data_IF_191841891463
#
_entry.id   IF_191841891463
#
_cell.length_a   1.000
_cell.length_b   1.000
_cell.length_c   1.000
_cell.angle_alpha   90.00
_cell.angle_beta   90.00
_cell.angle_gamma   90.00
#
_symmetry.space_group_name_H-M   'P 1'
#
loop_
_entity.id
_entity.type
_entity.pdbx_description
1 polymer ?
#
# COMPACT_ATOMS: atom_id res chain seq x y z
N UNK A 1 14.44 -19.31 4.71
CA UNK A 1 13.34 -19.37 5.24
C UNK A 1 12.32 -20.40 4.30
N UNK A 2 11.67 -19.94 3.56
CA UNK A 2 10.70 -20.25 2.74
C UNK A 2 11.66 -22.14 2.05
N UNK A 3 12.35 -22.13 1.33
CA UNK A 3 13.37 -23.29 0.82
C UNK A 3 13.92 -24.08 1.73
N UNK A 4 14.66 -23.28 2.69
CA UNK A 4 15.45 -24.40 3.66
C UNK A 4 14.50 -24.58 4.61
N UNK A 5 13.62 -24.18 5.21
CA UNK A 5 12.98 -24.60 6.39
C UNK A 5 11.33 -25.27 6.06
N UNK A 6 11.17 -24.84 4.93
CA UNK A 6 9.46 -25.12 4.40
C UNK A 6 9.44 -26.43 3.30
N UNK A 7 10.72 -25.99 2.51
CA UNK A 7 11.05 -27.12 1.45
C UNK A 7 10.36 -26.32 0.07
N UNK A 8 9.97 -25.55 0.27
CA UNK A 8 9.04 -24.58 -0.59
C UNK A 8 9.73 -23.63 -1.83
N UNK A 9 9.91 -24.64 -2.71
CA UNK A 9 10.26 -24.41 -4.23
C UNK A 9 9.65 -23.36 -5.01
N UNK A 10 8.45 -23.14 -4.91
CA UNK A 10 7.73 -21.81 -5.78
C UNK A 10 6.72 -22.18 -4.93
N UNK A 11 6.43 -20.39 -5.63
CA UNK A 11 5.19 -19.74 -4.87
C UNK A 11 3.80 -19.63 -6.19
N UNK A 12 2.96 -20.05 -6.15
CA UNK A 12 1.85 -20.30 -7.06
C UNK A 12 1.30 -18.88 -6.93
N UNK A 13 1.32 -17.82 -5.93
CA UNK A 13 0.52 -16.75 -6.10
C UNK A 13 1.32 -15.86 -4.65
N UNK A 14 1.86 -14.88 -5.02
CA UNK A 14 1.84 -13.38 -3.80
C UNK A 14 0.70 -12.58 -4.38
N UNK A 15 -0.08 -12.29 -3.62
CA UNK A 15 -1.11 -11.24 -3.73
C UNK A 15 -0.97 -10.77 -2.30
N UNK A 16 -1.33 -9.01 -2.98
CA UNK A 16 -1.15 -8.02 -2.02
C UNK A 16 -1.65 -6.71 -1.82
N UNK A 17 -2.09 -5.76 -1.10
CA UNK A 17 -2.86 -4.22 -0.70
C UNK A 17 -1.39 -3.93 -0.24
N UNK A 18 -1.52 -2.92 -0.46
CA UNK A 18 -0.81 -1.36 -0.26
C UNK A 18 0.68 -1.77 -0.44
N UNK A 19 1.51 -1.87 0.96
CA UNK A 19 2.76 -2.33 0.83
C UNK A 19 2.71 -3.80 0.69
N UNK A 20 1.71 -4.76 1.06
CA UNK A 20 1.96 -5.69 0.69
C UNK A 20 1.69 -6.10 -0.94
N UNK A 21 1.09 -5.28 -1.63
CA UNK A 21 1.34 -5.40 -3.37
C UNK A 21 2.40 -4.92 -3.67
N UNK A 22 3.72 -4.06 -2.98
CA UNK A 22 4.91 -3.84 -3.62
C UNK A 22 5.63 -4.98 -2.91
N UNK A 23 5.48 -5.51 -1.77
CA UNK A 23 6.37 -7.10 -1.98
C UNK A 23 6.36 -7.51 -3.15
N UNK A 24 4.94 -8.05 -3.38
CA UNK A 24 4.11 -8.87 -4.57
C UNK A 24 5.23 -8.45 -5.98
N UNK A 25 5.44 -7.25 -6.14
CA UNK A 25 6.46 -6.50 -7.21
C UNK A 25 7.80 -7.17 -6.75
N UNK A 26 8.18 -7.10 -5.49
CA UNK A 26 9.55 -7.56 -5.24
C UNK A 26 9.94 -8.97 -5.28
N UNK A 27 8.90 -9.81 -4.54
CA UNK A 27 8.95 -11.29 -5.04
C UNK A 27 8.96 -11.64 -6.50
N UNK A 28 8.26 -11.06 -7.43
CA UNK A 28 8.21 -10.97 -8.69
C UNK A 28 9.56 -10.69 -9.60
N UNK A 29 10.22 -9.78 -9.11
CA UNK A 29 11.59 -9.49 -9.85
C UNK A 29 12.57 -10.22 -9.15
N UNK A 30 12.61 -10.07 -7.97
CA UNK A 30 13.60 -10.85 -7.59
C UNK A 30 13.91 -12.49 -7.83
N UNK A 31 12.76 -13.02 -7.65
CA UNK A 31 12.49 -14.60 -7.73
C UNK A 31 11.77 -14.68 -9.12
N UNK A 32 12.18 -14.13 -9.86
CA UNK A 32 10.90 -14.85 -11.25
C UNK A 32 11.06 -15.86 -11.50
N UNK A 33 12.31 -16.79 -11.32
CA UNK A 33 11.86 -18.97 -11.52
C UNK A 33 11.17 -19.36 -9.95
N UNK A 34 11.14 -18.18 -9.11
CA UNK A 34 10.28 -18.98 -7.79
C UNK A 34 8.84 -18.53 -7.80
N UNK A 35 8.16 -17.47 -8.53
CA UNK A 35 6.69 -17.14 -8.42
C UNK A 35 5.84 -16.97 -9.53
N UNK A 36 5.14 -17.87 -9.41
CA UNK A 36 4.20 -17.81 -10.88
C UNK A 36 3.10 -16.93 -11.25
N UNK A 37 2.38 -16.51 -10.45
CA UNK A 37 1.60 -15.33 -10.31
C UNK A 37 1.75 -13.74 -8.96
N UNK A 38 1.36 -13.04 -9.28
CA UNK A 38 1.46 -11.89 -8.65
C UNK A 38 0.00 -11.00 -8.80
N UNK A 39 -1.03 -10.50 -7.68
CA UNK A 39 -1.60 -9.68 -7.84
C UNK A 39 -1.47 -8.63 -6.91
N UNK A 40 -0.86 -7.89 -7.02
CA UNK A 40 -0.46 -6.48 -6.53
C UNK A 40 -2.19 -5.55 -6.70
N UNK A 41 -2.72 -4.70 -5.71
CA UNK A 41 -3.80 -4.05 -6.01
C UNK A 41 -3.66 -2.75 -4.88
N UNK A 42 -4.08 -1.74 -5.18
CA UNK A 42 -3.60 -0.10 -4.68
C UNK A 42 -2.08 -0.29 -3.96
N UNK A 43 -1.57 -0.70 -5.22
CA UNK A 43 0.41 -0.71 -5.00
C UNK A 43 1.01 -0.10 -6.07
N UNK A 44 2.75 -0.35 -6.05
CA UNK A 44 2.99 -0.16 -7.30
C UNK A 44 4.25 -0.26 -6.93
N UNK A 45 5.34 -0.93 -7.82
CA UNK A 45 6.57 -1.45 -8.17
C UNK A 45 7.88 -0.63 -7.31
N UNK A 46 7.24 0.69 -7.27
CA UNK A 46 7.92 1.71 -6.69
C UNK A 46 7.42 2.99 -6.40
N UNK A 47 7.92 3.48 -4.97
CA UNK A 47 7.24 4.63 -4.37
C UNK A 47 7.18 5.55 -5.43
N UNK A 48 6.41 6.68 -5.99
CA UNK A 48 6.13 7.34 -6.43
C UNK A 48 6.87 8.85 -5.70
N UNK A 49 7.57 9.86 -6.94
CA UNK A 49 7.92 10.95 -5.85
C UNK A 49 6.71 11.71 -5.01
N UNK A 50 5.68 11.67 -5.72
CA UNK A 50 4.56 12.36 -4.93
C UNK A 50 4.26 11.59 -3.74
N UNK A 51 4.36 10.18 -3.67
CA UNK A 51 4.19 9.53 -2.28
C UNK A 51 5.15 9.79 -1.77
N UNK A 52 6.45 9.99 -1.43
CA UNK A 52 7.64 10.32 -0.78
C UNK A 52 7.08 11.22 -0.10
N UNK A 53 6.53 12.39 -1.14
CA UNK A 53 6.34 13.68 -0.33
C UNK A 53 4.59 13.68 0.86
N UNK A 54 4.03 12.71 0.33
CA UNK A 54 3.19 12.68 1.31
C UNK A 54 3.98 12.20 2.58
N UNK A 55 4.69 11.13 2.29
CA UNK A 55 5.01 9.98 3.85
C UNK A 55 5.71 10.93 4.69
N UNK A 56 6.88 12.03 3.87
CA UNK A 56 7.55 13.08 4.68
C UNK A 56 6.68 14.32 5.45
N UNK A 57 5.23 14.21 4.95
CA UNK A 57 4.37 15.06 5.25
C UNK A 57 3.81 14.39 6.22
N UNK A 58 3.42 13.26 6.59
CA UNK A 58 3.29 12.21 7.94
C UNK A 58 4.37 11.98 8.81
N UNK A 59 5.56 11.94 8.59
CA UNK A 59 6.48 11.91 9.23
C UNK A 59 6.73 13.31 9.90
N UNK A 60 6.91 14.03 9.29
CA UNK A 60 6.99 15.31 9.96
C UNK A 60 6.29 15.98 10.93
N UNK A 61 5.01 15.75 10.82
CA UNK A 61 3.92 15.89 11.24
C UNK A 61 3.99 15.10 12.82
N UNK A 62 4.24 13.59 12.97
CA UNK A 62 4.82 12.86 14.25
C UNK A 62 6.16 13.76 14.97
N UNK A 63 7.39 13.46 13.67
CA UNK A 63 8.36 13.83 14.99
C UNK A 63 8.37 15.70 15.43
N UNK A 64 7.35 16.17 15.07
CA UNK A 64 6.63 17.44 15.33
C UNK A 64 6.62 17.45 16.91
N UNK A 65 5.99 16.41 17.67
CA UNK A 65 5.70 16.36 19.02
C UNK A 65 7.00 16.47 19.90
N UNK A 66 7.10 17.17 20.84
CA UNK A 66 8.32 17.18 21.45
C UNK A 66 8.73 16.16 22.43
N UNK A 67 7.48 15.25 23.13
CA UNK A 67 7.83 14.08 23.39
C UNK A 67 8.05 12.88 23.17
N UNK A 68 8.56 13.50 21.26
CA UNK A 68 9.03 12.45 20.38
C UNK A 68 10.50 11.59 20.79
N UNK A 69 11.39 12.70 21.08
CA UNK A 69 12.26 12.89 21.22
C UNK A 69 13.55 12.45 20.33
N UNK A 70 13.32 12.64 19.62
CA UNK A 70 14.11 11.82 18.08
C UNK A 70 14.15 10.23 18.44
N UNK A 71 12.87 9.49 19.02
CA UNK A 71 12.91 8.15 19.21
C UNK A 71 12.88 7.53 20.02
N UNK A 72 13.12 8.61 21.75
CA UNK A 72 13.66 7.95 22.73
C UNK A 72 13.16 8.31 23.64
N UNK A 73 11.57 8.55 23.53
CA UNK A 73 9.88 8.70 24.69
C UNK A 73 10.34 7.73 25.62
N UNK A 74 9.52 8.23 26.99
CA UNK A 74 9.46 7.72 27.98
C UNK A 74 7.57 6.92 27.96
N UNK A 75 7.60 8.13 27.15
CA UNK A 75 5.74 7.99 26.90
C UNK A 75 5.00 8.16 25.80
N UNK A 76 4.01 7.81 25.27
CA UNK A 76 3.55 7.75 23.48
C UNK A 76 3.71 9.46 23.36
N UNK A 77 4.37 9.89 21.91
CA UNK A 77 3.87 11.07 21.57
C UNK A 77 2.55 11.26 21.15
N UNK A 78 1.53 11.43 21.79
CA UNK A 78 0.28 11.19 21.52
C UNK A 78 -0.04 12.51 20.78
N UNK A 79 0.19 13.55 20.78
CA UNK A 79 -0.16 14.92 19.94
C UNK A 79 0.73 14.60 18.44
N UNK A 80 1.58 14.19 18.20
CA UNK A 80 2.36 14.01 17.16
C UNK A 80 1.52 12.55 16.42
N UNK A 81 1.29 11.43 17.41
CA UNK A 81 0.27 10.52 16.87
C UNK A 81 -1.16 10.81 16.03
N UNK A 82 -1.98 11.87 17.04
CA UNK A 82 -3.19 12.26 16.66
C UNK A 82 -2.56 13.30 15.10
N UNK A 83 -1.44 14.15 15.20
CA UNK A 83 -1.60 15.03 14.13
C UNK A 83 -1.08 13.77 13.16
N UNK A 84 -0.04 13.03 12.79
CA UNK A 84 -0.04 11.66 12.18
C UNK A 84 -0.80 11.11 11.39
N UNK A 85 -2.33 10.33 12.19
CA UNK A 85 -3.60 9.81 12.09
C UNK A 85 -4.60 11.05 11.16
N UNK A 86 -4.50 12.22 11.66
CA UNK A 86 -5.33 13.38 10.59
C UNK A 86 -4.89 13.62 9.19
N UNK A 87 -3.24 13.59 8.97
CA UNK A 87 -3.05 13.83 7.85
C UNK A 87 -3.02 12.43 6.79
N UNK A 88 -2.89 11.45 7.59
CA UNK A 88 -3.08 9.80 7.15
C UNK A 88 -4.73 9.72 6.56
N UNK A 89 -5.53 10.43 7.47
CA UNK A 89 -6.99 10.18 7.06
C UNK A 89 -7.07 10.66 5.65
N UNK A 90 -7.13 11.80 5.79
CA UNK A 90 -7.15 12.68 3.89
C UNK A 90 -6.60 12.16 3.46
N UNK A 91 -5.55 11.10 3.21
CA UNK A 91 -4.68 10.48 1.92
C UNK A 91 -5.26 8.99 1.89
N UNK A 92 -6.09 8.17 3.23
CA UNK A 92 -6.46 7.13 2.87
C UNK A 92 -8.09 6.69 2.05
N UNK A 93 -8.85 8.27 2.47
CA UNK A 93 -9.78 7.83 1.33
C UNK A 93 -10.12 9.22 0.12
N UNK A 94 -10.74 8.78 -0.59
CA UNK A 94 -10.93 9.31 -1.93
C UNK A 94 -11.68 10.86 -1.14
N UNK A 95 -11.90 11.53 -2.22
CA UNK A 95 -12.19 13.06 -2.23
C UNK A 95 -13.64 12.67 -2.49
N UNK A 96 -14.10 11.86 -3.12
CA UNK A 96 -15.48 11.31 -3.23
C UNK A 96 -16.12 10.94 -2.08
N UNK A 97 -15.83 10.10 -1.22
CA UNK A 97 -15.70 9.77 -0.17
C UNK A 97 -16.26 10.71 0.89
N UNK A 98 -15.64 11.70 1.19
CA UNK A 98 -15.84 12.96 1.77
C UNK A 98 -16.83 13.78 1.74
N UNK A 99 -16.91 13.91 -0.30
CA UNK A 99 -18.20 14.95 -0.35
C UNK A 99 -19.17 13.94 -0.34
N UNK A 100 -19.53 12.44 -0.75
CA UNK A 100 -20.58 12.10 -0.63
C UNK A 100 -21.10 11.55 1.15
N UNK A 101 -19.83 11.82 1.92
CA UNK A 101 -20.39 11.75 3.31
C UNK A 101 -20.28 10.14 3.45
N UNK A 102 -19.26 9.15 3.25
CA UNK A 102 -19.45 7.81 3.54
C UNK A 102 -18.81 7.68 4.40
N UNK A 103 -18.52 8.26 5.42
CA UNK A 103 -18.26 7.93 6.58
C UNK A 103 -18.89 7.62 7.78
N UNK A 104 -20.44 8.07 6.82
CA UNK A 104 -21.59 7.70 7.43
C UNK A 104 -22.27 6.05 7.77
N UNK A 105 -21.54 5.66 6.56
CA UNK A 105 -21.84 3.93 6.91
C UNK A 105 -20.81 3.15 7.73
N UNK A 106 -19.84 3.88 8.31
CA UNK A 106 -19.10 3.49 8.89
C UNK A 106 -19.72 3.59 10.40
N UNK A 107 -21.09 4.60 10.28
CA UNK A 107 -21.37 4.68 12.05
C UNK A 107 -21.03 6.16 12.30
N UNK A 108 -20.04 7.17 11.87
CA UNK A 108 -19.74 8.03 11.92
C UNK A 108 -21.14 9.63 11.55
N UNK A 109 -21.33 10.18 12.62
CA UNK A 109 -22.34 11.31 12.45
C UNK A 109 -21.86 12.35 11.42
N UNK A 110 -20.29 12.94 11.76
CA UNK A 110 -19.47 14.15 11.00
C UNK A 110 -18.23 13.22 10.87
N UNK A 111 -17.08 14.29 9.83
CA UNK A 111 -15.91 14.17 9.94
C UNK A 111 -15.01 13.87 11.18
N UNK A 112 -15.36 14.84 12.06
CA UNK A 112 -14.42 15.05 12.95
C UNK A 112 -14.59 13.69 14.12
N UNK A 113 -16.12 13.03 13.77
CA UNK A 113 -15.70 11.65 14.69
C UNK A 113 -15.03 11.06 14.07
N UNK A 114 -15.12 10.59 12.51
CA UNK A 114 -14.35 9.80 12.14
C UNK A 114 -12.41 9.81 12.79
N UNK A 115 -12.36 10.98 12.20
CA UNK A 115 -10.81 11.79 12.68
C UNK A 115 -10.51 11.61 13.93
N UNK A 116 -11.51 11.60 14.97
CA UNK A 116 -10.90 11.32 16.29
C UNK A 116 -10.99 9.63 16.61
N UNK A 117 -12.05 9.16 16.18
CA UNK A 117 -11.82 7.43 16.25
C UNK A 117 -10.44 7.47 15.10
N UNK A 118 -9.82 7.64 14.15
CA UNK A 118 -8.16 7.40 13.47
C UNK A 118 -7.39 7.80 15.00
N UNK A 119 -7.49 8.68 15.50
CA UNK A 119 -6.43 9.67 16.64
C UNK A 119 -5.99 8.53 17.57
N UNK A 120 -7.24 7.99 18.05
CA UNK A 120 -7.65 6.98 18.97
C UNK A 120 -7.02 5.78 18.57
N UNK A 121 -7.60 4.94 17.43
CA UNK A 121 -7.00 3.96 16.84
C UNK A 121 -5.28 4.18 16.85
N UNK A 122 -4.56 5.32 16.61
CA UNK A 122 -3.32 5.50 16.78
C UNK A 122 -2.42 5.31 17.84
N UNK A 123 -2.95 6.27 18.63
CA UNK A 123 -2.84 6.38 20.26
C UNK A 123 -2.49 4.93 20.70
N UNK A 124 -3.66 4.09 20.57
CA UNK A 124 -3.71 2.80 21.01
C UNK A 124 -3.24 1.36 20.65
N UNK A 125 -2.95 1.50 19.53
CA UNK A 125 -2.91 0.65 18.81
C UNK A 125 -0.73 0.32 17.87
N UNK A 126 -0.43 1.84 18.02
CA UNK A 126 0.31 1.95 16.89
C UNK A 126 1.46 2.78 18.09
N UNK A 127 2.75 2.39 18.22
CA UNK A 127 3.98 3.14 18.36
C UNK A 127 4.64 3.45 17.68
N UNK A 128 4.91 5.07 17.64
CA UNK A 128 5.46 6.02 16.97
C UNK A 128 6.54 5.47 16.44
N UNK A 129 7.27 4.53 16.65
CA UNK A 129 8.45 4.41 16.12
C UNK A 129 8.56 2.98 15.40
N UNK A 130 7.89 2.61 15.34
CA UNK A 130 7.37 1.38 14.21
C UNK A 130 6.07 2.20 13.03
N UNK A 131 5.82 2.94 13.31
CA UNK A 131 4.95 3.73 12.29
C UNK A 131 6.18 4.42 11.24
N UNK A 132 7.48 5.40 11.91
CA UNK A 132 8.42 5.67 10.92
C UNK A 132 9.14 4.63 10.70
N UNK A 133 9.30 3.05 11.15
CA UNK A 133 9.76 2.51 10.13
C UNK A 133 9.06 1.96 9.25
N UNK A 134 7.63 1.78 8.69
CA UNK A 134 6.88 1.37 8.12
C UNK A 134 7.05 2.70 7.11
N UNK A 135 6.73 3.82 7.16
CA UNK A 135 6.95 5.28 6.29
C UNK A 135 8.53 4.45 5.26
N UNK A 136 9.38 4.82 6.24
CA UNK A 136 10.65 4.18 5.66
C UNK A 136 10.72 3.03 5.02
N UNK A 137 10.05 1.93 5.44
CA UNK A 137 10.18 0.71 4.12
C UNK A 137 9.23 1.39 3.18
N UNK A 138 8.26 1.88 2.45
CA UNK A 138 7.34 2.20 1.82
C UNK A 138 8.48 3.25 1.54
N UNK A 139 8.88 4.08 1.41
CA UNK A 139 9.96 5.08 1.17
C UNK A 139 11.09 4.48 0.65
N UNK A 140 11.22 3.63 0.72
CA UNK A 140 12.64 2.88 0.07
C UNK A 140 12.03 1.50 -0.41
N UNK A 141 10.55 1.87 -0.68
CA UNK A 141 10.17 0.45 -1.94
C UNK A 141 10.56 0.53 -3.59
N UNK A 142 11.43 -0.18 -4.09
CA UNK A 142 11.80 0.17 -5.26
C UNK A 142 12.37 -1.28 -5.64
N UNK A 143 11.87 -1.59 -6.95
CA UNK A 143 11.96 -3.23 -7.14
C UNK A 143 13.30 -3.16 -8.09
N UNK A 144 13.81 -2.55 -8.22
CA UNK A 144 15.21 -2.07 -9.29
C UNK A 144 16.13 -1.70 -8.35
N UNK A 145 15.93 -1.07 -6.81
CA UNK A 145 17.24 -0.75 -6.34
C UNK A 145 18.32 -2.17 -6.25
N UNK A 146 19.85 -1.82 -5.71
CA UNK A 146 20.46 -2.77 -5.61
C UNK A 146 21.39 -3.15 -7.34
N UNK A 147 22.40 -4.38 -6.80
CA UNK A 147 23.30 -4.50 -7.76
C UNK A 147 22.80 -5.15 -9.20
N UNK A 148 21.39 -6.13 -8.89
CA UNK A 148 21.21 -6.87 -10.03
C UNK A 148 20.51 -6.06 -10.91
N UNK A 149 19.42 -4.69 -10.97
CA UNK A 149 19.02 -4.27 -11.86
C UNK A 149 19.89 -2.65 -12.14
N UNK A 150 20.33 -2.16 -10.87
CA UNK A 150 20.98 -0.79 -11.21
C UNK A 150 20.14 0.03 -10.98
N UNK A 151 19.32 0.34 -10.38
CA UNK A 151 18.42 1.41 -10.52
C UNK A 151 17.34 1.53 -11.81
N UNK A 152 17.49 0.55 -13.06
CA UNK A 152 16.63 0.51 -13.83
C UNK A 152 15.55 -0.52 -13.65
N UNK A 153 14.15 0.76 -13.76
CA UNK A 153 12.85 0.04 -13.25
C UNK A 153 12.61 -0.59 -14.32
N UNK A 154 12.75 -0.43 -15.47
CA UNK A 154 12.48 -0.72 -16.83
C UNK A 154 13.00 -2.00 -16.65
N UNK A 155 14.35 -2.34 -16.51
CA UNK A 155 14.86 -4.27 -16.37
C UNK A 155 13.95 -4.63 -15.71
N UNK A 156 13.93 -3.98 -14.53
CA UNK A 156 13.04 -4.48 -12.82
C UNK A 156 12.14 -5.21 -13.94
N UNK A 157 11.26 -4.82 -14.35
CA UNK A 157 9.99 -5.08 -14.87
C UNK A 157 9.63 -6.22 -15.84
N UNK A 158 10.12 -5.88 -16.64
CA UNK A 158 10.92 -6.76 -17.84
C UNK A 158 11.29 -8.08 -17.59
N UNK A 159 11.67 -7.79 -15.86
CA UNK A 159 12.07 -9.69 -15.26
C UNK A 159 11.36 -10.39 -14.96
N UNK A 160 10.02 -9.73 -14.58
CA UNK A 160 8.93 -10.60 -13.84
C UNK A 160 8.49 -11.59 -15.17
N UNK A 161 8.56 -12.45 -14.86
CA UNK A 161 8.00 -13.71 -15.57
C UNK A 161 6.23 -14.02 -14.90
N UNK A 162 6.17 -13.63 -13.91
CA UNK A 162 5.17 -14.15 -13.30
C UNK A 162 3.60 -13.43 -13.78
N UNK A 163 2.72 -14.12 -14.03
CA UNK A 163 1.09 -13.94 -14.84
C UNK A 163 0.92 -12.86 -13.59
N UNK A 164 0.52 -11.84 -14.34
CA UNK A 164 0.27 -10.47 -13.63
C UNK A 164 -1.39 -10.09 -13.32
N UNK A 165 -1.91 -9.51 -12.32
CA UNK A 165 -3.19 -8.89 -12.20
C UNK A 165 -3.07 -7.76 -11.63
N UNK A 166 -3.09 -6.52 -12.09
CA UNK A 166 -3.08 -5.21 -11.52
C UNK A 166 -4.63 -4.81 -11.23
N UNK A 167 -4.69 -4.80 -9.92
CA UNK A 167 -6.15 -3.74 -9.97
C UNK A 167 -6.09 -2.50 -9.10
N UNK A 168 -5.39 -1.17 -9.33
CA UNK A 168 -5.61 -0.18 -9.36
C UNK A 168 -7.30 0.31 -9.00
N UNK A 169 -7.39 0.62 -7.09
CA UNK A 169 -8.08 1.70 -7.85
C UNK A 169 -7.93 3.34 -8.35
N UNK A 170 -8.85 3.67 -8.85
CA UNK A 170 -8.39 4.78 -9.72
C UNK A 170 -9.05 6.30 -8.75
N UNK A 171 -9.31 5.85 -7.48
CA UNK A 171 -9.83 6.97 -6.49
C UNK A 171 -8.75 7.37 -5.38
N UNK A 172 -7.63 6.08 -5.34
CA UNK A 172 -6.25 6.02 -4.45
C UNK A 172 -5.78 7.16 -4.38
N UNK A 173 -5.21 7.94 -3.78
CA UNK A 173 -4.44 8.87 -3.41
C UNK A 173 -3.15 8.10 -2.97
N UNK A 174 -2.87 7.32 -2.69
CA UNK A 174 -1.70 7.00 -2.05
C UNK A 174 -0.96 6.08 -3.45
N UNK A 175 -1.62 5.48 -4.07
CA UNK A 175 -0.92 4.53 -5.37
C UNK A 175 -2.24 4.64 -6.28
N UNK A 176 -1.39 5.69 -7.28
CA UNK A 176 -2.09 6.70 -7.83
C UNK A 176 -2.33 5.35 -9.47
N UNK A 177 -3.63 5.25 -10.50
CA UNK A 177 -3.25 3.97 -11.13
C UNK A 177 -2.18 4.70 -12.08
N UNK A 178 -2.45 5.63 -12.84
CA UNK A 178 -1.18 6.60 -13.44
C UNK A 178 0.50 5.40 -13.47
N UNK A 179 0.74 4.98 -12.11
CA UNK A 179 1.79 4.26 -11.96
C UNK A 179 1.63 2.53 -12.39
N UNK A 180 0.99 2.44 -12.34
CA UNK A 180 0.70 1.40 -13.01
C UNK A 180 0.34 1.03 -14.62
N UNK A 181 -0.36 1.90 -14.74
CA UNK A 181 -0.34 1.90 -16.60
C UNK A 181 1.03 2.30 -17.40
N UNK A 182 1.65 3.35 -16.40
CA UNK A 182 3.18 2.63 -17.01
C UNK A 182 3.93 1.69 -16.41
N UNK A 183 3.79 1.41 -15.50
CA UNK A 183 4.29 -0.14 -15.11
C UNK A 183 4.59 -1.47 -16.26
N UNK A 184 2.82 -1.26 -16.08
CA UNK A 184 2.14 -2.84 -17.12
C UNK A 184 2.88 -2.58 -18.55
N UNK A 185 3.74 -1.21 -18.98
CA UNK A 185 4.16 -1.26 -20.13
C UNK A 185 5.39 -2.29 -20.73
N UNK A 186 5.81 -2.41 -19.60
CA UNK A 186 7.25 -3.14 -19.10
C UNK A 186 7.04 -4.75 -18.76
N UNK A 187 5.92 -5.06 -18.30
CA UNK A 187 5.63 -6.37 -17.59
C UNK A 187 5.21 -7.89 -18.67
N UNK A 188 5.69 -8.10 -19.03
CA UNK A 188 5.57 -9.21 -19.85
C UNK A 188 4.40 -9.86 -20.18
N UNK A 189 3.95 -10.29 -18.83
CA UNK A 189 2.73 -11.27 -18.58
C UNK A 189 1.64 -10.35 -17.72
N UNK A 190 0.85 -9.40 -18.51
CA UNK A 190 -0.24 -8.62 -17.33
C UNK A 190 -0.67 -8.25 -17.81
N UNK A 191 -2.22 -8.22 -17.47
CA UNK A 191 -3.46 -7.30 -17.13
C UNK A 191 -3.47 -6.73 -16.27
N UNK A 192 -4.06 -5.24 -16.66
CA UNK A 192 -4.64 -4.43 -15.45
C UNK A 192 -6.39 -4.11 -15.30
N UNK A 193 -6.98 -4.51 -14.10
CA UNK A 193 -8.68 -4.28 -14.15
C UNK A 193 -8.37 -2.85 -13.29
N UNK A 194 -8.51 -1.76 -13.83
CA UNK A 194 -8.74 -0.71 -12.76
C UNK A 194 -10.20 -0.81 -12.21
N UNK A 195 -10.25 -0.38 -11.07
CA UNK A 195 -11.75 -0.85 -9.94
C UNK A 195 -11.83 1.22 -9.73
N UNK A 196 -12.96 1.21 -9.95
CA UNK A 196 -12.99 2.56 -9.39
C UNK A 196 -14.21 2.38 -8.17
N UNK A 197 -13.42 2.81 -7.19
CA UNK A 197 -14.21 3.01 -5.43
C UNK A 197 -14.29 4.65 -5.22
N UNK A 198 -15.13 4.86 -4.48
CA UNK A 198 -15.34 6.40 -4.24
C UNK A 198 -14.79 5.82 -2.55
N UNK A 199 -14.52 4.89 -2.19
CA UNK A 199 -13.59 4.28 -0.83
C UNK A 199 -11.78 4.96 -0.62
N UNK A 200 -11.43 4.61 -2.27
CA UNK A 200 -10.34 5.33 -2.58
C UNK A 200 -9.17 3.74 -2.40
N UNK A 201 -7.68 4.39 -1.74
CA UNK A 201 -7.02 3.25 -0.68
C UNK A 201 -7.77 2.30 0.01
N UNK A 202 -8.73 2.70 0.92
CA UNK A 202 -9.51 1.80 1.85
C UNK A 202 -11.18 0.78 1.53
N UNK A 203 -10.72 0.82 -0.24
CA UNK A 203 -11.96 0.04 -1.35
C UNK A 203 -11.08 -1.69 -0.70
N UNK A 204 -9.97 -1.60 -1.09
CA UNK A 204 -9.48 -2.96 -0.42
C UNK A 204 -8.94 -3.86 1.39
N UNK A 205 -10.38 -2.19 1.83
CA UNK A 205 -9.83 -3.02 3.22
C UNK A 205 -11.45 -3.77 3.56
N UNK A 206 -11.18 -5.13 3.92
CA UNK A 206 -12.32 -5.68 4.00
C UNK A 206 -13.73 -5.49 4.57
N UNK A 207 -14.58 -5.23 3.73
CA UNK A 207 -16.01 -5.11 4.55
C UNK A 207 -16.56 -3.43 3.76
N UNK A 208 -15.48 -2.39 3.40
CA UNK A 208 -16.07 -1.21 2.67
C UNK A 208 -16.46 -1.27 1.68
N UNK A 209 -15.75 -2.35 0.80
CA UNK A 209 -16.58 -2.34 -0.76
C UNK A 209 -16.29 -3.78 -1.32
N UNK A 210 -17.96 -4.25 -1.26
CA UNK A 210 -18.24 -5.63 -1.74
C UNK A 210 -17.66 -5.78 -3.19
N UNK A 211 -18.24 -4.89 -3.73
CA UNK A 211 -17.54 -5.40 -5.80
C UNK A 211 -16.17 -4.94 -5.63
N UNK A 212 -15.40 -4.58 -4.94
CA UNK A 212 -13.96 -4.54 -5.05
C UNK A 212 -13.56 -5.88 -4.60
N UNK A 213 -13.84 -6.93 -3.36
CA UNK A 213 -13.58 -7.95 -2.99
C UNK A 213 -14.40 -9.11 -3.93
N UNK A 214 -14.86 -8.66 -4.59
CA UNK A 214 -15.44 -9.94 -5.82
C UNK A 214 -15.17 -9.83 -7.19
N UNK A 215 -14.29 -8.42 -7.30
CA UNK A 215 -13.24 -8.37 -8.28
C UNK A 215 -11.58 -8.86 -8.23
N UNK A 216 -11.59 -8.76 -6.88
CA UNK A 216 -10.13 -9.41 -6.11
C UNK A 216 -10.22 -10.66 -6.08
N UNK A 217 -11.60 -11.45 -5.33
CA UNK A 217 -12.00 -12.91 -5.37
C UNK A 217 -11.30 -13.70 -7.28
N UNK A 218 -12.21 -12.79 -8.17
CA UNK A 218 -11.98 -13.30 -9.04
C UNK A 218 -10.57 -13.33 -9.84
N UNK A 219 -9.77 -11.93 -10.04
CA UNK A 219 -8.53 -12.20 -9.69
C UNK A 219 -7.53 -12.90 -9.37
N UNK A 220 -8.08 -13.59 -8.25
CA UNK A 220 -7.37 -14.39 -7.39
C UNK A 220 -7.65 -16.21 -8.48
N UNK A 221 -8.82 -16.25 -8.32
CA UNK A 221 -9.22 -17.32 -9.31
C UNK A 221 -8.75 -17.31 -10.57
N UNK A 222 -8.70 -16.51 -10.90
CA UNK A 222 -8.18 -16.41 -13.10
C UNK A 222 -6.33 -16.56 -12.95
N UNK A 223 -6.07 -16.52 -11.72
CA UNK A 223 -4.50 -16.86 -11.70
C UNK A 223 -3.72 -18.29 -10.88
N UNK A 224 -5.53 -18.61 -10.30
CA UNK A 224 -4.64 -20.20 -10.06
C UNK A 224 -4.91 -21.17 -10.87
N UNK A 225 -6.29 -21.01 -11.96
CA UNK A 225 -6.43 -21.68 -12.88
C UNK A 225 -5.44 -21.79 -14.04
#
# INVERSE_FOLDING_TARGET
>A
LLTEQFGIERIRLVAGWSMAGCQAFHWAAQFPEMVDAILPFCASARTSSHNFVFLEGVKSALCADQNWMDGHYSSPPVKGLKAFARVYAGWAFSQTFYREKLYKKLGFSKVEDLLTDWENDHIKNWDANDLLAKLATWQASDISFGPHYKNDIKKALRSIRAQTILIPCTQDLYFRPEDNFIEARYIPNVEIRPYDSPWGHCAANPGNDHGFEVELDKGIKDLLN
#
